data_IF_603768454486
#
_entry.id   IF_603768454486
#
_cell.length_a   1.000
_cell.length_b   1.000
_cell.length_c   1.000
_cell.angle_alpha   90.00
_cell.angle_beta   90.00
_cell.angle_gamma   90.00
#
_symmetry.space_group_name_H-M   'P 1'
#
loop_
_entity.id
_entity.type
_entity.pdbx_description
1 polymer ?
#
# COMPACT_ATOMS: atom_id res chain seq x y z
N UNK A 1 15.97 29.73 -16.56
CA UNK A 1 16.69 29.55 -15.36
C UNK A 1 15.36 28.25 -14.96
N UNK A 2 14.45 27.74 -15.72
CA UNK A 2 12.92 27.65 -14.85
C UNK A 2 12.33 26.39 -15.09
N UNK A 3 13.32 25.74 -15.95
CA UNK A 3 12.48 24.05 -16.50
C UNK A 3 12.93 22.82 -15.88
N UNK A 4 14.44 22.90 -15.10
CA UNK A 4 14.40 21.43 -14.29
C UNK A 4 13.29 21.94 -12.87
N UNK A 5 13.15 23.31 -12.62
CA UNK A 5 11.73 23.37 -11.52
C UNK A 5 10.79 22.99 -12.27
N UNK A 6 10.32 22.57 -12.93
CA UNK A 6 8.80 22.55 -14.19
C UNK A 6 8.79 20.79 -13.91
N UNK A 7 9.67 20.20 -14.53
CA UNK A 7 9.80 18.82 -14.24
C UNK A 7 9.90 18.01 -12.89
N UNK A 8 10.32 18.62 -11.52
CA UNK A 8 10.06 18.61 -10.44
C UNK A 8 8.53 19.03 -10.39
N UNK A 9 7.88 20.16 -10.89
CA UNK A 9 6.36 20.73 -9.96
C UNK A 9 5.60 19.76 -10.68
N UNK A 10 5.52 19.29 -11.85
CA UNK A 10 4.82 18.45 -12.11
C UNK A 10 4.72 17.08 -11.60
N UNK A 11 5.94 16.60 -11.39
CA UNK A 11 6.05 15.20 -10.51
C UNK A 11 5.28 15.59 -8.84
N UNK A 12 5.67 16.80 -8.58
CA UNK A 12 5.08 17.16 -6.92
C UNK A 12 3.78 17.58 -7.32
N UNK A 13 3.30 18.13 -8.48
CA UNK A 13 2.14 18.34 -8.27
C UNK A 13 1.14 16.94 -7.86
N UNK A 14 1.42 16.20 -8.82
CA UNK A 14 1.01 14.55 -9.32
C UNK A 14 1.32 13.69 -7.63
N UNK A 15 2.28 13.71 -6.94
CA UNK A 15 2.44 13.60 -6.05
C UNK A 15 1.17 14.44 -4.74
N UNK A 16 0.68 15.46 -4.28
CA UNK A 16 0.33 16.64 -4.14
C UNK A 16 -1.50 16.14 -4.32
N UNK A 17 -1.45 15.73 -5.76
CA UNK A 17 -3.20 14.98 -5.82
C UNK A 17 -3.12 13.62 -5.42
N UNK A 18 -2.40 12.80 -5.65
CA UNK A 18 -2.37 11.76 -4.65
C UNK A 18 -2.41 12.02 -3.36
N UNK A 19 -1.67 13.05 -2.65
CA UNK A 19 -1.92 12.87 -1.40
C UNK A 19 -3.40 13.46 -0.67
N UNK A 20 -3.88 14.51 -1.85
CA UNK A 20 -4.81 14.67 -1.50
C UNK A 20 -6.06 13.55 -1.79
N UNK A 21 -5.92 12.67 -2.88
CA UNK A 21 -6.93 11.53 -3.29
C UNK A 21 -6.84 10.67 -2.13
N UNK A 22 -5.52 9.88 -1.60
CA UNK A 22 -5.84 9.03 -0.48
C UNK A 22 -6.58 10.12 0.91
N UNK A 23 -6.28 11.63 1.22
CA UNK A 23 -6.47 11.78 1.74
C UNK A 23 -8.35 11.97 2.18
N UNK A 24 -8.98 12.42 0.68
CA UNK A 24 -10.17 12.46 0.62
C UNK A 24 -10.67 11.26 0.55
N UNK A 25 -9.70 10.09 0.31
CA UNK A 25 -10.82 8.77 0.27
C UNK A 25 -10.70 8.18 1.70
N UNK A 26 -9.95 8.45 2.38
CA UNK A 26 -9.44 7.73 3.97
C UNK A 26 -9.88 8.91 4.92
N UNK A 27 -9.91 9.80 4.84
CA UNK A 27 -10.56 11.35 5.90
C UNK A 27 -9.64 10.91 6.77
N UNK A 28 -8.07 10.86 6.28
CA UNK A 28 -7.25 10.57 7.27
C UNK A 28 -5.73 11.43 6.61
N UNK A 29 -4.99 12.19 8.12
CA UNK A 29 -4.14 12.54 7.51
C UNK A 29 -2.65 12.57 7.33
N UNK A 30 -2.85 11.83 8.89
CA UNK A 30 -1.38 10.37 9.24
C UNK A 30 -1.33 9.27 8.24
N UNK A 31 -2.90 8.63 8.11
CA UNK A 31 -2.41 7.72 6.98
C UNK A 31 -2.17 8.10 5.63
N UNK A 32 -2.43 9.36 5.01
CA UNK A 32 -1.57 9.88 3.63
C UNK A 32 -0.62 10.06 3.81
N UNK A 33 -0.07 10.63 5.07
CA UNK A 33 1.76 10.64 5.13
C UNK A 33 2.66 9.09 5.55
N UNK A 34 2.00 8.33 5.85
CA UNK A 34 2.60 7.31 6.05
C UNK A 34 2.38 5.72 4.93
N UNK A 35 0.88 5.85 4.27
CA UNK A 35 1.21 5.74 2.95
C UNK A 35 2.29 6.23 1.61
N UNK A 36 2.37 7.39 2.13
CA UNK A 36 3.25 8.24 1.02
C UNK A 36 5.04 7.95 1.13
N UNK A 37 4.90 8.02 2.48
CA UNK A 37 6.48 7.54 3.14
C UNK A 37 6.40 5.89 2.94
N UNK A 38 5.72 5.10 2.89
CA UNK A 38 5.80 3.72 2.37
C UNK A 38 5.89 3.31 0.95
N UNK A 39 5.34 4.02 0.29
CA UNK A 39 4.71 3.69 -0.82
C UNK A 39 5.57 4.64 -2.47
N UNK A 40 5.85 5.30 -1.96
CA UNK A 40 6.26 6.83 -3.34
C UNK A 40 7.87 6.81 -2.93
N UNK A 41 8.57 6.98 -2.06
CA UNK A 41 10.17 7.02 -2.36
C UNK A 41 10.55 6.93 -0.77
N UNK A 42 11.82 6.16 -1.15
CA UNK A 42 12.42 6.04 0.60
C UNK A 42 13.16 7.50 1.28
N UNK A 43 13.58 8.36 0.49
CA UNK A 43 13.71 9.64 0.86
C UNK A 43 13.23 10.22 1.00
N UNK A 44 12.30 11.04 1.46
CA UNK A 44 11.27 12.16 1.76
C UNK A 44 11.52 13.34 2.24
N UNK A 45 11.94 14.54 1.80
CA UNK A 45 12.60 15.28 2.18
C UNK A 45 11.35 16.15 2.99
N UNK A 46 11.79 16.87 4.44
CA UNK A 46 11.14 16.94 5.50
C UNK A 46 9.98 18.70 5.22
N UNK A 47 10.63 18.64 4.09
CA UNK A 47 9.93 20.19 3.89
C UNK A 47 8.92 19.55 2.53
N UNK A 48 8.79 18.53 1.91
CA UNK A 48 7.89 18.00 1.21
C UNK A 48 6.74 17.09 2.10
N UNK A 49 7.61 16.47 3.18
CA UNK A 49 6.32 16.12 4.23
C UNK A 49 5.40 17.65 4.78
N UNK A 50 5.95 18.39 5.68
CA UNK A 50 4.90 19.39 5.85
C UNK A 50 4.13 20.06 5.06
N UNK A 51 4.43 20.10 3.40
CA UNK A 51 3.50 20.64 2.56
C UNK A 51 2.25 19.72 2.31
N UNK A 52 2.61 18.63 1.99
CA UNK A 52 1.73 17.50 2.11
C UNK A 52 0.92 17.72 3.18
N UNK A 53 1.51 17.40 3.64
CA UNK A 53 0.26 17.12 5.61
C UNK A 53 -0.70 18.48 5.82
N UNK A 54 -0.36 19.88 5.09
CA UNK A 54 -1.26 20.57 5.27
C UNK A 54 -2.14 20.80 4.17
N UNK A 55 -2.12 19.89 2.94
CA UNK A 55 -2.75 19.89 2.26
C UNK A 55 -3.82 19.11 2.59
N UNK A 56 -3.52 17.67 3.15
CA UNK A 56 -4.32 17.05 3.57
C UNK A 56 -5.25 17.52 4.64
N UNK A 57 -4.51 18.44 5.80
CA UNK A 57 -5.52 18.89 6.81
C UNK A 57 -6.12 19.20 6.09
N UNK A 58 -6.13 20.08 5.15
CA UNK A 58 -7.09 21.25 4.44
C UNK A 58 -8.47 20.33 3.67
N UNK A 59 -7.59 19.45 3.37
CA UNK A 59 -8.60 18.83 2.34
C UNK A 59 -9.65 17.55 3.52
N UNK A 60 -9.34 17.37 4.72
CA UNK A 60 -9.87 16.75 5.41
C UNK A 60 -10.78 17.86 6.16
N UNK A 61 -10.48 19.06 6.58
CA UNK A 61 -11.45 19.74 6.88
C UNK A 61 -12.40 20.34 6.01
N UNK A 62 -12.47 20.40 4.79
CA UNK A 62 -13.55 20.98 3.86
C UNK A 62 -14.18 19.65 3.44
N UNK A 63 -13.88 18.25 3.44
CA UNK A 63 -14.72 17.43 3.98
C UNK A 63 -15.48 17.51 4.73
N UNK A 64 -14.89 17.72 5.99
CA UNK A 64 -15.36 17.32 7.30
C UNK A 64 -16.44 18.55 6.91
N UNK A 65 -16.16 19.94 6.48
CA UNK A 65 -17.56 21.16 6.81
C UNK A 65 -18.49 20.95 5.79
N UNK A 66 -18.17 19.63 4.90
CA UNK A 66 -19.07 19.74 3.33
C UNK A 66 -20.38 18.86 4.23
N UNK A 67 -19.59 17.84 5.14
CA UNK A 67 -20.51 16.52 5.62
C UNK A 67 -21.39 15.84 4.49
N UNK A 68 -20.59 15.18 3.32
CA UNK A 68 -21.24 15.08 2.47
C UNK A 68 -22.05 13.79 2.73
N UNK A 69 -22.15 12.86 3.52
CA UNK A 69 -22.47 11.67 4.27
C UNK A 69 -23.65 11.88 5.28
N UNK A 70 -24.25 13.11 5.60
CA UNK A 70 -25.03 13.31 6.10
C UNK A 70 -24.82 12.57 8.08
N UNK A 71 -23.81 12.26 8.21
CA UNK A 71 -23.39 11.44 9.79
C UNK A 71 -22.68 12.63 10.37
N UNK A 72 -22.96 12.29 11.38
CA UNK A 72 -22.05 13.84 12.79
C UNK A 72 -20.13 12.89 12.63
N UNK A 73 -19.66 11.55 11.96
CA UNK A 73 -18.62 11.63 11.98
C UNK A 73 -18.12 12.07 10.68
N UNK A 74 -16.73 12.41 10.49
CA UNK A 74 -15.69 12.54 9.44
C UNK A 74 -15.88 11.01 8.77
N UNK A 75 -15.84 9.90 9.40
CA UNK A 75 -15.33 8.98 8.55
C UNK A 75 -16.23 8.02 8.00
N UNK A 76 -16.07 7.11 7.04
CA UNK A 76 -17.28 6.31 5.65
C UNK A 76 -18.14 5.32 6.96
N UNK A 77 -17.21 4.48 7.76
CA UNK A 77 -17.30 3.68 8.52
C UNK A 77 -16.68 3.85 10.39
N UNK A 78 -18.09 4.66 10.72
CA UNK A 78 -17.59 4.50 12.43
C UNK A 78 -18.37 3.95 12.82
N UNK A 79 -17.14 2.77 13.71
CA UNK A 79 -17.70 2.11 14.89
C UNK A 79 -17.56 2.01 16.09
N UNK A 80 -18.33 2.71 17.17
CA UNK A 80 -17.14 2.73 18.34
C UNK A 80 -17.60 1.22 19.10
N UNK A 81 -16.55 1.18 19.88
CA UNK A 81 -16.44 -0.54 20.64
C UNK A 81 -16.27 0.09 22.09
N UNK A 82 -17.11 -0.19 23.08
CA UNK A 82 -16.92 0.13 24.27
C UNK A 82 -16.54 -1.00 25.19
N UNK A 83 -15.87 -1.89 24.93
CA UNK A 83 -15.25 -3.12 25.79
C UNK A 83 -14.00 -3.72 25.06
N UNK A 84 -12.67 -3.63 26.41
CA UNK A 84 -11.57 -4.09 25.78
C UNK A 84 -11.70 -5.32 25.40
N UNK A 85 -10.30 -5.44 24.36
CA UNK A 85 -9.79 -6.84 23.67
C UNK A 85 -9.20 -8.14 24.72
N UNK A 86 -9.26 -8.71 25.08
CA UNK A 86 -8.66 -10.14 26.34
C UNK A 86 -7.34 -10.65 25.11
N UNK A 87 -6.62 -10.66 26.01
CA UNK A 87 -5.39 -11.28 25.84
C UNK A 87 -5.29 -12.38 24.92
N UNK A 88 -5.96 -13.84 25.15
CA UNK A 88 -6.89 -14.76 25.07
C UNK A 88 -7.28 -14.25 23.36
N UNK A 89 -7.91 -13.51 23.25
CA UNK A 89 -8.26 -13.38 21.91
C UNK A 89 -6.96 -12.69 20.89
N UNK A 90 -6.06 -12.86 20.96
CA UNK A 90 -5.42 -12.33 19.98
C UNK A 90 -4.24 -14.08 19.27
N UNK A 91 -5.07 -14.99 19.65
CA UNK A 91 -4.88 -16.61 19.48
C UNK A 91 -6.02 -16.64 18.33
N UNK A 92 -7.10 -16.14 18.15
CA UNK A 92 -7.78 -16.43 16.97
C UNK A 92 -8.01 -15.42 15.94
N UNK A 93 -6.85 -14.10 16.50
CA UNK A 93 -6.75 -12.75 15.38
C UNK A 93 -5.57 -12.90 14.96
N UNK A 94 -4.61 -13.92 15.42
CA UNK A 94 -3.31 -14.05 14.44
C UNK A 94 -3.69 -15.38 13.46
N UNK A 95 -4.63 -16.14 13.96
CA UNK A 95 -5.49 -17.37 13.33
C UNK A 95 -6.03 -16.65 11.56
N UNK A 96 -6.42 -15.44 12.33
CA UNK A 96 -7.47 -14.76 11.17
C UNK A 96 -6.70 -14.08 9.86
N UNK A 97 -5.01 -13.46 11.13
CA UNK A 97 -3.84 -13.15 9.99
C UNK A 97 -3.94 -14.54 8.82
N UNK A 98 -3.28 -16.15 9.46
CA UNK A 98 -2.83 -16.70 9.12
C UNK A 98 -3.96 -16.93 7.50
N UNK A 99 -4.95 -16.98 8.09
CA UNK A 99 -6.28 -17.48 6.83
C UNK A 99 -6.05 -16.32 5.74
N UNK A 100 -6.36 -14.76 6.20
CA UNK A 100 -6.13 -13.48 5.19
C UNK A 100 -4.95 -13.66 4.35
N UNK A 101 -3.66 -14.17 5.28
CA UNK A 101 -2.51 -13.99 4.04
C UNK A 101 -2.89 -15.33 3.14
N UNK A 102 -3.39 -16.26 3.50
CA UNK A 102 -3.78 -17.63 2.33
C UNK A 102 -4.36 -17.21 1.39
N UNK A 103 -5.88 -16.66 1.81
CA UNK A 103 -6.56 -15.66 1.02
C UNK A 103 -6.05 -15.08 -0.01
N UNK A 104 -5.36 -14.11 0.21
CA UNK A 104 -4.64 -12.77 0.18
C UNK A 104 -3.53 -13.68 -1.09
N UNK A 105 -2.96 -14.63 -1.13
CA UNK A 105 -1.56 -15.30 -1.72
C UNK A 105 -2.24 -16.39 -2.51
N UNK A 106 -3.45 -16.94 -2.99
CA UNK A 106 -4.52 -17.01 -3.97
C UNK A 106 -4.89 -16.51 -4.86
N UNK A 107 -5.39 -15.47 -3.89
CA UNK A 107 -5.90 -14.14 -4.95
C UNK A 107 -4.91 -13.49 -5.95
N UNK A 108 -4.02 -13.32 -5.44
CA UNK A 108 -2.84 -13.12 -6.25
C UNK A 108 -2.14 -13.93 -7.25
N UNK A 109 -1.96 -14.66 -6.72
CA UNK A 109 -1.49 -16.01 -7.69
C UNK A 109 -2.86 -15.65 -9.02
N UNK A 110 -4.18 -16.65 -8.35
CA UNK A 110 -5.01 -16.36 -9.83
C UNK A 110 -5.38 -15.34 -10.57
N UNK A 111 -5.12 -13.71 -10.15
CA UNK A 111 -5.36 -12.47 -10.70
C UNK A 111 -4.32 -12.50 -11.64
N UNK A 112 -3.03 -12.89 -11.24
CA UNK A 112 -1.88 -12.68 -11.94
C UNK A 112 -2.00 -13.82 -12.92
N UNK A 113 -2.60 -14.94 -13.01
CA UNK A 113 -2.64 -15.85 -14.13
C UNK A 113 -4.10 -15.65 -14.69
N UNK A 114 -5.04 -15.09 -14.17
CA UNK A 114 -6.31 -14.63 -15.11
C UNK A 114 -5.69 -13.44 -16.07
N UNK A 115 -4.90 -12.31 -15.62
CA UNK A 115 -4.03 -10.79 -16.46
C UNK A 115 -3.10 -11.58 -17.20
N UNK A 116 -2.15 -12.49 -16.84
CA UNK A 116 -1.62 -13.00 -17.91
C UNK A 116 -2.56 -14.14 -19.27
N UNK A 117 -3.15 -14.42 -18.92
CA UNK A 117 -4.50 -15.25 -19.83
C UNK A 117 -4.52 -14.10 -21.38
N UNK A 118 -5.39 -13.05 -20.25
CA UNK A 118 -5.72 -11.77 -21.04
C UNK A 118 -4.71 -11.24 -22.03
N UNK A 119 -3.84 -11.25 -21.40
CA UNK A 119 -2.73 -10.86 -22.97
C UNK A 119 -2.86 -11.82 -23.72
N UNK A 120 -2.26 -12.88 -23.62
CA UNK A 120 -2.03 -13.85 -24.48
C UNK A 120 -3.37 -14.37 -25.73
N UNK A 121 -4.77 -13.92 -24.91
CA UNK A 121 -6.34 -14.53 -25.10
C UNK A 121 -6.45 -13.25 -26.26
N UNK A 122 -7.78 -13.75 -27.06
CA UNK A 122 -8.47 -12.79 -27.77
C UNK A 122 -9.20 -11.73 -27.29
N UNK A 123 -9.42 -12.28 -25.86
CA UNK A 123 -10.42 -11.55 -25.13
C UNK A 123 -9.68 -10.14 -25.17
N UNK A 124 -8.21 -9.76 -24.90
CA UNK A 124 -7.97 -8.39 -25.26
C UNK A 124 -7.95 -7.87 -26.30
N UNK A 125 -8.45 -8.11 -27.63
CA UNK A 125 -8.27 -7.55 -28.82
C UNK A 125 -9.64 -6.15 -28.43
N UNK A 126 -10.74 -7.09 -27.57
CA UNK A 126 -12.04 -5.67 -27.66
C UNK A 126 -12.78 -5.49 -25.93
N UNK A 127 -12.06 -4.89 -25.42
CA UNK A 127 -12.16 -4.36 -23.93
C UNK A 127 -13.44 -3.96 -23.62
N UNK A 128 -14.21 -3.04 -25.26
CA UNK A 128 -15.69 -2.63 -24.39
C UNK A 128 -16.73 -3.79 -24.25
N UNK A 129 -16.65 -4.98 -25.20
CA UNK A 129 -17.63 -6.14 -24.88
C UNK A 129 -17.24 -7.19 -23.97
N UNK A 130 -15.93 -7.08 -23.67
CA UNK A 130 -14.98 -7.69 -22.56
C UNK A 130 -16.08 -7.28 -21.03
N UNK A 131 -15.90 -5.95 -21.01
CA UNK A 131 -16.97 -4.80 -20.04
C UNK A 131 -17.84 -5.31 -19.79
N UNK A 132 -18.64 -4.76 -20.69
CA UNK A 132 -20.37 -5.50 -20.94
C UNK A 132 -20.33 -7.04 -20.46
N UNK A 133 -19.74 -7.72 -20.85
CA UNK A 133 -19.98 -9.45 -20.89
C UNK A 133 -19.83 -9.66 -19.33
N UNK A 134 -18.87 -8.82 -18.58
CA UNK A 134 -18.21 -9.26 -17.24
C UNK A 134 -19.57 -8.69 -16.48
N UNK A 135 -19.78 -7.26 -16.60
CA UNK A 135 -20.99 -6.63 -15.97
C UNK A 135 -22.23 -7.35 -15.64
N UNK A 136 -22.63 -8.03 -17.53
CA UNK A 136 -24.05 -8.55 -17.18
C UNK A 136 -23.80 -10.15 -16.43
N UNK A 137 -22.78 -10.61 -16.43
CA UNK A 137 -22.30 -12.31 -16.14
C UNK A 137 -22.43 -11.84 -14.49
N UNK A 138 -21.73 -11.17 -13.87
CA UNK A 138 -22.03 -10.56 -12.52
C UNK A 138 -23.50 -10.20 -12.08
N UNK A 139 -23.81 -9.64 -12.80
CA UNK A 139 -25.39 -8.44 -12.58
C UNK A 139 -26.19 -9.93 -11.92
N UNK A 140 -25.99 -10.89 -13.50
CA UNK A 140 -26.74 -12.11 -13.36
C UNK A 140 -26.82 -13.23 -11.93
N UNK A 141 -25.20 -13.32 -11.65
CA UNK A 141 -24.72 -13.75 -10.58
C UNK A 141 -25.35 -13.45 -9.35
N UNK A 142 -25.09 -12.42 -8.93
CA UNK A 142 -24.72 -11.19 -7.87
C UNK A 142 -26.57 -11.24 -7.17
N UNK A 143 -27.81 -11.44 -8.34
CA UNK A 143 -28.90 -11.19 -8.56
C UNK A 143 -29.53 -11.93 -7.27
N UNK A 144 -29.65 -13.03 -7.25
CA UNK A 144 -29.85 -13.90 -6.42
C UNK A 144 -29.48 -13.94 -4.69
N UNK A 145 -28.48 -13.14 -4.46
CA UNK A 145 -27.99 -13.33 -3.24
C UNK A 145 -27.78 -12.13 -2.56
N UNK A 146 -28.96 -11.76 -1.38
CA UNK A 146 -28.79 -9.93 -0.64
C UNK A 146 -27.31 -9.69 -0.59
N UNK A 147 -26.71 -10.38 0.06
CA UNK A 147 -25.85 -9.50 0.42
C UNK A 147 -24.23 -9.26 -1.07
N UNK A 148 -24.81 -10.25 -1.46
CA UNK A 148 -23.98 -9.44 -2.95
C UNK A 148 -24.56 -8.61 -3.95
N UNK A 149 -25.94 -8.16 -3.75
CA UNK A 149 -26.95 -7.66 -4.43
C UNK A 149 -26.34 -6.22 -3.52
N UNK A 150 -26.11 -6.05 -2.72
CA UNK A 150 -25.98 -4.56 -1.43
C UNK A 150 -24.12 -4.17 -2.08
N UNK A 151 -24.57 -3.22 -1.89
CA UNK A 151 -23.62 -1.84 -2.33
C UNK A 151 -22.14 -2.40 -1.27
N UNK A 152 -21.16 -2.63 -1.48
CA UNK A 152 -19.45 -2.83 -1.00
C UNK A 152 -19.28 -2.28 0.25
N UNK A 153 -20.12 -0.73 0.24
CA UNK A 153 -19.52 -0.02 1.08
C UNK A 153 -20.64 -0.10 2.52
N UNK A 154 -21.97 -0.31 2.47
CA UNK A 154 -22.91 -0.72 3.19
C UNK A 154 -22.86 -2.17 3.49
N UNK A 155 -22.29 -2.59 2.98
CA UNK A 155 -21.78 -4.47 3.70
C UNK A 155 -21.26 -4.30 4.54
N UNK A 156 -19.72 -3.44 4.00
CA UNK A 156 -19.03 -3.55 5.41
C UNK A 156 -19.34 -2.97 6.57
N UNK A 157 -20.31 -1.67 6.21
CA UNK A 157 -20.58 -0.99 7.65
C UNK A 157 -21.52 -2.23 8.51
N UNK A 158 -22.48 -2.82 7.58
CA UNK A 158 -23.13 -3.76 7.99
C UNK A 158 -22.23 -5.25 9.15
N UNK A 159 -21.09 -5.43 8.32
CA UNK A 159 -19.90 -6.36 9.09
C UNK A 159 -19.19 -5.97 10.23
N UNK A 160 -18.95 -4.23 10.04
CA UNK A 160 -18.90 -3.99 11.32
C UNK A 160 -19.58 -3.51 12.76
N UNK A 161 -21.06 -3.26 12.18
CA UNK A 161 -21.59 -2.88 13.15
C UNK A 161 -22.02 -4.57 14.36
N UNK A 162 -22.68 -3.79 15.38
CA UNK A 162 -23.18 -4.42 16.02
C UNK A 162 -24.84 -4.64 16.18
N UNK A 163 -25.26 -5.79 16.34
CA UNK A 163 -26.62 -6.19 16.57
C UNK A 163 -27.11 -4.97 17.87
N UNK A 164 -28.25 -4.34 17.15
CA UNK A 164 -28.73 -3.80 18.60
C UNK A 164 -30.35 -3.67 18.54
N UNK A 165 -31.34 -3.47 19.02
CA UNK A 165 -32.37 -3.70 19.60
C UNK A 165 -33.76 -3.64 18.37
N UNK A 166 -32.95 -2.64 17.39
CA UNK A 166 -33.56 -1.95 16.29
C UNK A 166 -33.37 -2.58 14.84
N UNK A 167 -32.41 -4.09 14.85
CA UNK A 167 -31.27 -4.25 13.71
C UNK A 167 -32.16 -5.52 13.33
N UNK A 168 -33.13 -5.79 12.67
CA UNK A 168 -34.07 -7.29 12.52
C UNK A 168 -33.44 -7.69 10.86
N UNK A 169 -32.30 -7.68 11.49
CA UNK A 169 -31.16 -8.33 10.07
C UNK A 169 -31.10 -9.28 10.43
N UNK A 170 -30.79 -10.46 9.23
CA UNK A 170 -30.69 -12.18 9.58
C UNK A 170 -29.26 -12.17 9.98
N UNK A 171 -28.50 -11.40 10.12
CA UNK A 171 -27.11 -11.34 11.05
C UNK A 171 -26.94 -11.28 12.53
N UNK A 172 -28.37 -10.94 12.95
CA UNK A 172 -28.62 -10.44 13.77
C UNK A 172 -29.63 -11.07 14.63
N UNK A 173 -30.27 -11.98 14.25
CA UNK A 173 -31.29 -13.34 14.56
C UNK A 173 -30.47 -13.86 16.13
N UNK A 174 -30.46 -13.74 17.03
CA UNK A 174 -30.11 -14.18 17.88
C UNK A 174 -31.32 -14.51 19.21
N UNK A 175 -31.28 -15.79 19.65
CA UNK A 175 -32.71 -16.08 20.48
C UNK A 175 -32.58 -15.44 21.85
N UNK A 176 -32.80 -13.90 21.84
CA UNK A 176 -32.77 -12.66 23.15
C UNK A 176 -33.99 -12.74 23.84
N UNK A 177 -34.04 -12.92 24.86
CA UNK A 177 -35.44 -11.99 25.59
C UNK A 177 -35.10 -10.86 25.88
N UNK A 178 -35.32 -9.77 24.69
CA UNK A 178 -35.26 -8.46 25.34
C UNK A 178 -36.14 -7.78 26.40
N UNK A 179 -36.00 -8.19 27.58
CA UNK A 179 -36.49 -7.52 28.82
C UNK A 179 -36.59 -5.97 28.96
N UNK A 180 -35.11 -5.41 28.80
CA UNK A 180 -34.80 -3.94 28.89
C UNK A 180 -33.60 -3.42 27.83
N UNK A 181 -34.40 -2.04 27.27
CA UNK A 181 -33.33 -1.11 26.61
C UNK A 181 -32.20 -0.95 26.97
N UNK A 182 -31.50 -1.08 28.54
CA UNK A 182 -30.61 -1.03 28.77
C UNK A 182 -29.55 -1.92 29.27
N UNK A 183 -29.90 -3.47 29.38
CA UNK A 183 -29.20 -4.69 29.45
C UNK A 183 -28.27 -4.14 28.90
N UNK A 184 -26.98 -5.54 28.90
CA UNK A 184 -26.03 -5.77 28.22
C UNK A 184 -26.69 -6.41 27.11
N UNK A 185 -25.97 -6.49 26.33
CA UNK A 185 -26.24 -7.74 25.31
C UNK A 185 -25.72 -8.79 25.98
N UNK A 186 -26.50 -10.00 26.33
CA UNK A 186 -26.09 -11.13 26.53
C UNK A 186 -25.88 -12.09 25.36
N UNK A 187 -24.46 -13.08 25.72
CA UNK A 187 -24.60 -13.83 24.82
C UNK A 187 -25.72 -14.75 24.53
N UNK A 188 -26.10 -15.20 23.11
CA UNK A 188 -27.01 -15.90 22.91
C UNK A 188 -27.49 -16.85 21.71
N UNK A 189 -27.69 -18.22 22.16
CA UNK A 189 -27.64 -19.38 20.74
C UNK A 189 -28.04 -18.11 19.38
N UNK A 190 -27.25 -18.77 18.66
CA UNK A 190 -27.24 -18.29 16.79
C UNK A 190 -29.12 -18.94 16.96
N UNK A 191 -29.75 -18.32 16.32
CA UNK A 191 -31.18 -18.24 15.63
C UNK A 191 -30.82 -19.07 14.02
N UNK A 192 -32.15 -19.70 13.81
CA UNK A 192 -32.02 -20.29 12.52
C UNK A 192 -31.89 -19.03 11.61
N UNK A 193 -32.06 -17.60 11.56
CA UNK A 193 -31.48 -16.66 10.98
C UNK A 193 -30.38 -16.44 10.60
N UNK A 194 -29.34 -16.85 11.78
CA UNK A 194 -27.78 -16.29 12.03
C UNK A 194 -27.21 -17.18 10.90
N UNK A 195 -27.73 -18.86 11.37
CA UNK A 195 -27.05 -19.88 10.38
C UNK A 195 -27.53 -19.47 8.70
N UNK A 196 -28.49 -19.33 8.45
CA UNK A 196 -28.99 -18.87 6.87
C UNK A 196 -27.62 -17.44 6.53
N UNK A 197 -27.80 -16.57 7.02
CA UNK A 197 -27.05 -15.35 7.19
C UNK A 197 -25.53 -16.25 6.99
N UNK A 198 -24.71 -17.05 7.48
CA UNK A 198 -23.78 -17.70 7.23
C UNK A 198 -23.38 -18.12 5.79
N UNK A 199 -24.51 -18.94 5.92
CA UNK A 199 -24.52 -19.36 4.55
C UNK A 199 -24.40 -19.33 3.47
N UNK A 200 -24.88 -17.72 3.72
CA UNK A 200 -25.19 -17.08 2.34
C UNK A 200 -24.16 -16.14 2.68
N UNK A 201 -23.51 -15.83 3.38
CA UNK A 201 -21.82 -15.06 3.52
C UNK A 201 -20.94 -15.31 2.57
N UNK A 202 -20.78 -17.20 3.18
CA UNK A 202 -19.95 -17.97 2.49
C UNK A 202 -20.45 -18.18 1.35
N UNK A 203 -21.26 -17.98 0.62
CA UNK A 203 -21.36 -17.81 -1.00
C UNK A 203 -21.36 -16.78 -1.37
N UNK A 204 -21.44 -15.28 -0.45
CA UNK A 204 -21.27 -14.20 -1.24
C UNK A 204 -19.48 -13.27 -1.20
N UNK A 205 -18.43 -14.51 -0.51
CA UNK A 205 -16.95 -14.99 -0.09
C UNK A 205 -17.30 -14.91 -1.38
N UNK A 206 -17.44 -16.43 -1.72
CA UNK A 206 -16.93 -17.03 -3.21
C UNK A 206 -17.30 -16.11 -4.66
N UNK A 207 -18.52 -15.63 -4.39
CA UNK A 207 -18.61 -14.73 -5.41
C UNK A 207 -17.85 -13.83 -6.11
N UNK A 208 -17.54 -12.98 -4.84
CA UNK A 208 -16.80 -11.92 -4.63
C UNK A 208 -15.35 -11.89 -5.06
N UNK A 209 -15.16 -12.95 -3.91
CA UNK A 209 -13.49 -13.05 -4.72
C UNK A 209 -13.51 -13.73 -5.86
N UNK A 210 -14.11 -14.79 -6.86
CA UNK A 210 -13.79 -14.56 -8.15
C UNK A 210 -14.58 -13.68 -8.47
N UNK A 211 -15.04 -13.01 -8.68
CA UNK A 211 -15.99 -11.72 -9.27
C UNK A 211 -14.46 -10.37 -9.31
N UNK A 212 -14.04 -10.61 -8.07
CA UNK A 212 -12.58 -9.32 -7.71
C UNK A 212 -11.98 -9.72 -8.95
N UNK A 213 -11.20 -11.09 -9.24
CA UNK A 213 -10.44 -11.88 -9.88
C UNK A 213 -10.41 -11.24 -11.24
N UNK A 214 -11.63 -11.69 -11.71
CA UNK A 214 -12.35 -11.54 -12.83
C UNK A 214 -12.66 -10.07 -13.47
N UNK A 215 -12.61 -9.35 -12.85
CA UNK A 215 -12.89 -7.88 -12.42
C UNK A 215 -11.62 -6.92 -12.91
N UNK A 216 -10.86 -7.15 -12.15
CA UNK A 216 -9.40 -7.30 -12.22
C UNK A 216 -8.57 -6.98 -13.13
N UNK A 217 -7.64 -6.44 -13.78
CA UNK A 217 -7.20 -5.80 -15.06
C UNK A 217 -8.05 -5.58 -16.20
N UNK A 218 -9.71 -5.42 -16.19
CA UNK A 218 -10.13 -4.64 -17.11
C UNK A 218 -9.44 -3.26 -16.98
N UNK A 219 -10.09 -2.93 -18.71
CA UNK A 219 -9.60 -1.61 -19.25
C UNK A 219 -10.59 -0.73 -18.37
N UNK A 220 -11.27 -0.58 -17.04
CA UNK A 220 -11.24 0.20 -16.62
C UNK A 220 -10.79 0.61 -15.47
N UNK A 221 -10.56 2.15 -14.68
CA UNK A 221 -10.00 2.55 -13.90
C UNK A 221 -10.76 2.11 -12.67
N UNK A 222 -10.29 0.85 -11.59
CA UNK A 222 -10.65 0.20 -10.66
C UNK A 222 -9.60 0.43 -9.37
N UNK A 223 -10.13 0.71 -8.11
CA UNK A 223 -9.90 0.25 -6.50
C UNK A 223 -10.13 -1.54 -6.74
N UNK A 224 -8.61 -1.63 -5.78
CA UNK A 224 -8.70 -3.36 -5.21
C UNK A 224 -8.95 -3.07 -3.65
N UNK A 225 -8.87 -1.99 -3.03
CA UNK A 225 -8.75 -1.92 -1.54
C UNK A 225 -10.45 -2.02 -0.99
N UNK A 226 -11.26 -1.11 -1.38
CA UNK A 226 -12.60 -1.97 -0.46
C UNK A 226 -12.96 -3.07 -1.49
N UNK A 227 -12.51 -3.50 -2.05
CA UNK A 227 -12.80 -4.95 -2.42
C UNK A 227 -12.45 -6.00 -1.62
N UNK A 228 -11.25 -5.73 -0.96
CA UNK A 228 -9.99 -6.91 -0.26
C UNK A 228 -10.86 -6.61 0.94
N UNK A 229 -10.87 -5.19 1.37
CA UNK A 229 -11.47 -5.06 2.64
C UNK A 229 -12.59 -6.10 3.45
N UNK A 230 -13.55 -5.64 1.96
CA UNK A 230 -14.97 -6.65 2.26
C UNK A 230 -14.96 -8.34 2.40
N UNK A 231 -13.92 -8.67 1.48
CA UNK A 231 -13.78 -9.98 1.69
C UNK A 231 -12.99 -10.42 3.30
N UNK A 232 -11.97 -9.74 3.52
CA UNK A 232 -12.17 -9.69 4.81
C UNK A 232 -12.74 -9.65 5.91
N UNK A 233 -13.40 -8.65 5.55
CA UNK A 233 -14.95 -8.47 6.87
C UNK A 233 -15.30 -9.96 6.81
N UNK A 234 -15.65 -10.64 5.26
CA UNK A 234 -17.02 -11.46 5.57
C UNK A 234 -15.83 -12.39 6.45
N UNK A 235 -14.77 -13.29 6.59
CA UNK A 235 -14.23 -14.03 6.68
C UNK A 235 -14.07 -13.60 8.34
N UNK A 236 -13.74 -12.15 8.53
CA UNK A 236 -13.80 -12.04 10.11
C UNK A 236 -14.61 -12.41 10.56
N UNK A 237 -15.81 -11.95 10.31
CA UNK A 237 -17.03 -11.51 10.71
C UNK A 237 -17.93 -13.33 10.96
N UNK A 238 -17.37 -14.36 9.86
CA UNK A 238 -17.84 -15.52 10.13
C UNK A 238 -17.27 -16.40 10.94
N UNK A 239 -15.66 -15.72 11.34
CA UNK A 239 -14.94 -16.31 12.36
C UNK A 239 -16.12 -15.98 13.42
N UNK A 240 -16.09 -14.41 13.58
CA UNK A 240 -16.38 -14.13 14.86
C UNK A 240 -17.88 -14.48 15.77
N UNK A 241 -18.71 -14.99 14.56
CA UNK A 241 -19.88 -15.70 15.16
C UNK A 241 -19.55 -17.05 15.48
N UNK A 242 -18.82 -17.56 14.72
CA UNK A 242 -18.35 -19.14 15.42
C UNK A 242 -17.23 -18.80 16.74
N UNK A 243 -16.55 -18.00 17.24
CA UNK A 243 -15.41 -17.58 17.99
C UNK A 243 -16.77 -17.53 19.21
N UNK A 244 -17.93 -16.68 19.04
CA UNK A 244 -18.99 -16.34 19.95
C UNK A 244 -20.16 -17.72 20.05
N UNK A 245 -20.36 -18.16 19.19
CA UNK A 245 -21.39 -19.50 19.48
C UNK A 245 -20.19 -20.82 20.34
N UNK A 246 -18.97 -21.11 19.87
CA UNK A 246 -18.22 -21.44 20.79
C UNK A 246 -18.29 -21.25 22.49
N UNK A 247 -18.13 -20.04 22.60
CA UNK A 247 -17.84 -19.47 24.04
C UNK A 247 -19.56 -19.46 24.97
N UNK A 248 -20.46 -19.50 23.78
CA UNK A 248 -21.49 -19.91 24.47
C UNK A 248 -21.99 -21.55 24.97
N UNK A 249 -21.60 -22.48 23.77
CA UNK A 249 -21.36 -23.90 24.02
C UNK A 249 -20.59 -24.11 25.22
N UNK A 250 -19.71 -23.89 25.24
CA UNK A 250 -18.31 -24.68 26.05
C UNK A 250 -17.75 -23.29 27.06
N UNK A 251 -18.72 -22.40 27.92
CA UNK A 251 -18.42 -21.40 28.70
C UNK A 251 -17.29 -22.24 29.83
N UNK A 252 -17.28 -23.63 30.33
CA UNK A 252 -15.93 -23.90 31.16
C UNK A 252 -14.71 -24.29 30.77
N UNK A 253 -14.53 -24.01 29.54
CA UNK A 253 -12.95 -24.14 28.79
C UNK A 253 -11.81 -23.35 29.94
N UNK A 254 -11.06 -23.60 30.05
CA UNK A 254 -10.02 -22.88 30.32
C UNK A 254 -9.95 -21.46 29.97
N UNK A 255 -10.36 -21.37 28.45
CA UNK A 255 -9.66 -20.87 27.60
C UNK A 255 -10.76 -18.82 27.96
N UNK A 256 -12.13 -19.67 28.61
CA UNK A 256 -13.22 -18.43 28.98
C UNK A 256 -13.90 -18.58 30.28
N UNK A 257 -12.98 -19.26 31.33
CA UNK A 257 -13.36 -19.52 32.69
C UNK A 257 -12.76 -18.01 33.60
N UNK A 258 -12.22 -17.21 32.54
CA UNK A 258 -11.69 -16.27 33.75
C UNK A 258 -12.77 -14.67 33.36
N UNK A 259 -13.13 -14.45 32.09
CA UNK A 259 -13.40 -12.78 32.19
C UNK A 259 -14.71 -12.92 31.72
N UNK A 260 -15.49 -14.00 30.90
CA UNK A 260 -16.32 -14.62 30.21
C UNK A 260 -18.08 -14.89 31.08
N UNK A 261 -17.06 -15.00 32.35
CA UNK A 261 -18.35 -15.39 33.11
C UNK A 261 -19.30 -14.93 34.10
N UNK A 262 -19.47 -13.61 33.51
CA UNK A 262 -20.30 -12.94 34.12
C UNK A 262 -21.25 -12.10 33.19
N UNK A 263 -21.85 -13.05 32.17
CA UNK A 263 -22.87 -12.73 31.51
C UNK A 263 -22.51 -11.45 30.52
N UNK A 264 -21.63 -10.40 31.00
CA UNK A 264 -21.51 -9.57 30.10
C UNK A 264 -21.28 -9.96 28.10
N UNK A 265 -21.04 -9.35 27.18
CA UNK A 265 -20.75 -9.62 25.79
C UNK A 265 -19.02 -9.46 25.62
N UNK A 266 -18.77 -10.93 25.56
CA UNK A 266 -16.88 -11.18 25.96
C UNK A 266 -16.73 -11.02 24.38
N UNK A 267 -17.28 -11.62 23.58
CA UNK A 267 -16.69 -11.80 22.08
C UNK A 267 -17.10 -10.65 21.17
N UNK A 268 -17.15 -9.88 20.73
CA UNK A 268 -17.67 -8.97 19.76
C UNK A 268 -17.33 -8.90 18.07
N UNK A 269 -18.35 -10.24 17.60
CA UNK A 269 -18.26 -10.14 16.16
C UNK A 269 -17.71 -9.54 15.18
N UNK A 270 -18.10 -7.85 15.03
CA UNK A 270 -17.49 -6.77 14.48
C UNK A 270 -16.11 -6.33 14.76
N UNK A 271 -15.21 -6.83 15.81
CA UNK A 271 -13.59 -6.82 15.75
C UNK A 271 -13.64 -7.61 15.09
N UNK A 272 -14.01 -9.02 15.13
CA UNK A 272 -13.58 -9.58 14.23
C UNK A 272 -13.41 -9.52 12.77
N UNK A 273 -15.05 -8.51 12.14
CA UNK A 273 -14.57 -8.38 10.87
C UNK A 273 -13.66 -7.49 10.74
N UNK A 274 -13.26 -6.60 11.52
CA UNK A 274 -12.48 -5.58 11.36
C UNK A 274 -11.38 -5.96 11.24
N UNK A 275 -10.70 -6.81 12.04
CA UNK A 275 -9.45 -7.23 12.19
C UNK A 275 -9.46 -8.46 10.74
N UNK A 276 -10.18 -9.38 10.57
CA UNK A 276 -9.79 -9.80 9.00
C UNK A 276 -9.84 -9.14 7.86
N UNK A 277 -10.48 -8.05 8.07
CA UNK A 277 -10.40 -6.81 7.23
C UNK A 277 -8.99 -6.70 6.78
N UNK A 278 -8.72 -6.63 7.87
CA UNK A 278 -7.07 -5.91 8.22
C UNK A 278 -6.15 -7.16 7.26
N UNK A 279 -6.29 -7.85 8.25
CA UNK A 279 -5.88 -9.27 7.51
C UNK A 279 -5.64 -9.31 6.04
N UNK A 280 -6.52 -9.81 5.26
CA UNK A 280 -6.71 -9.82 3.93
C UNK A 280 -6.47 -8.40 3.21
N UNK A 281 -6.49 -7.60 3.25
CA UNK A 281 -5.81 -6.56 3.10
C UNK A 281 -4.02 -5.50 2.85
N UNK A 282 -3.51 -6.57 4.20
CA UNK A 282 -2.77 -5.97 4.70
C UNK A 282 -1.89 -7.48 3.83
N UNK A 283 -2.22 -8.71 3.70
CA UNK A 283 -1.90 -9.17 2.73
C UNK A 283 -1.89 -9.22 1.46
N UNK A 284 -2.91 -8.79 0.79
CA UNK A 284 -3.12 -8.55 -0.76
C UNK A 284 -2.08 -7.44 -0.68
N UNK A 285 -2.06 -5.77 -0.29
CA UNK A 285 -0.83 -4.94 -0.59
C UNK A 285 0.15 -5.02 0.04
N UNK A 286 0.64 -5.89 0.77
CA UNK A 286 1.31 -5.95 1.91
C UNK A 286 2.35 -4.26 2.78
N UNK A 287 1.47 -3.29 2.73
CA UNK A 287 1.26 -2.65 4.01
C UNK A 287 0.84 -2.61 5.41
N UNK A 288 1.14 -2.98 5.98
CA UNK A 288 0.77 -3.28 7.38
C UNK A 288 0.99 -2.12 8.15
N UNK A 289 2.02 -1.32 8.59
CA UNK A 289 1.86 -0.15 9.41
C UNK A 289 0.74 0.81 8.69
N UNK A 290 0.59 1.20 7.68
CA UNK A 290 -0.49 2.22 6.82
C UNK A 290 -2.07 1.90 7.22
N UNK A 291 -2.12 0.32 7.14
CA UNK A 291 -3.01 -0.14 7.33
C UNK A 291 -3.63 -0.17 8.56
N UNK A 292 -2.80 -0.52 9.39
CA UNK A 292 -3.59 -0.26 11.02
C UNK A 292 -3.79 1.06 11.35
N UNK A 293 -3.12 2.24 10.68
CA UNK A 293 -3.27 3.38 11.08
C UNK A 293 -4.70 3.53 10.57
N UNK A 294 -5.08 3.22 9.70
CA UNK A 294 -6.32 3.41 8.55
C UNK A 294 -7.43 2.65 9.56
N UNK A 295 -7.41 1.69 9.96
CA UNK A 295 -8.62 0.78 10.67
C UNK A 295 -8.38 1.45 12.02
N UNK A 296 -7.16 1.78 12.88
CA UNK A 296 -7.73 2.90 13.90
C UNK A 296 -8.29 4.26 13.86
N UNK A 297 -7.97 4.76 12.70
CA UNK A 297 -8.66 6.33 12.29
C UNK A 297 -10.53 6.24 11.98
N UNK A 298 -10.22 4.73 11.80
CA UNK A 298 -11.80 4.66 11.65
C UNK A 298 -12.88 4.13 12.17
N UNK A 299 -12.03 3.36 13.62
CA UNK A 299 -12.41 3.11 14.53
C UNK A 299 -13.20 3.91 16.07
N UNK A 300 -11.93 4.49 15.74
CA UNK A 300 -11.93 5.60 16.99
C UNK A 300 -11.54 5.51 18.09
N UNK A 301 -10.79 3.92 18.30
CA UNK A 301 -10.01 3.32 19.55
C UNK A 301 -8.47 3.07 19.41
N UNK A 302 -8.03 3.39 20.04
CA UNK A 302 -6.64 3.27 20.02
C UNK A 302 -6.45 1.40 20.72
N UNK A 303 -7.05 1.05 21.36
CA UNK A 303 -6.87 0.09 22.01
C UNK A 303 -7.02 -1.27 21.05
N UNK A 304 -7.21 -1.24 19.76
CA UNK A 304 -7.49 -2.10 19.32
C UNK A 304 -6.24 -2.32 18.28
N UNK A 305 -5.00 -1.93 18.36
CA UNK A 305 -3.89 -1.20 17.75
C UNK A 305 -3.16 -2.44 17.49
N UNK A 306 -3.05 -3.27 18.79
CA UNK A 306 -2.61 -4.57 18.74
C UNK A 306 -2.50 -5.58 18.20
N UNK A 307 -3.91 -6.04 18.07
CA UNK A 307 -4.51 -7.40 17.54
C UNK A 307 -4.61 -7.22 16.06
N UNK A 308 -4.58 -5.82 15.98
CA UNK A 308 -4.76 -5.49 14.21
C UNK A 308 -3.26 -5.53 13.98
N UNK A 309 -2.52 -5.23 14.55
CA UNK A 309 -0.92 -4.90 13.58
C UNK A 309 -0.42 -7.06 13.88
N UNK A 310 -0.60 -7.76 14.68
CA UNK A 310 -0.47 -9.06 15.07
C UNK A 310 -1.22 -9.35 13.96
N UNK A 311 -2.42 -9.23 13.32
CA UNK A 311 -3.22 -10.14 12.37
C UNK A 311 -2.44 -9.43 11.08
N UNK A 312 -2.21 -8.38 10.89
CA UNK A 312 -2.04 -8.11 9.67
C UNK A 312 -0.33 -8.17 9.27
N UNK A 313 0.06 -8.33 10.54
CA UNK A 313 2.09 -8.76 10.51
C UNK A 313 2.10 -10.30 9.93
N UNK A 314 0.75 -11.20 10.85
CA UNK A 314 1.10 -12.71 10.74
C UNK A 314 0.93 -13.09 9.28
N UNK A 315 -0.17 -12.18 8.37
CA UNK A 315 -0.94 -12.44 7.17
C UNK A 315 0.33 -11.88 6.14
N UNK A 316 0.84 -11.19 6.14
CA UNK A 316 1.97 -10.72 5.56
C UNK A 316 3.36 -11.50 5.70
N UNK A 317 3.18 -12.25 6.87
CA UNK A 317 4.61 -13.28 6.29
C UNK A 317 3.94 -14.42 5.91
N UNK A 318 2.49 -14.76 6.43
CA UNK A 318 2.60 -16.18 5.24
C UNK A 318 2.34 -15.58 4.40
N UNK A 319 1.89 -14.40 3.52
CA UNK A 319 1.82 -14.10 2.22
C UNK A 319 3.17 -14.16 1.70
N UNK A 320 4.16 -13.36 2.29
CA UNK A 320 5.43 -13.72 1.81
C UNK A 320 6.61 -14.73 1.61
N UNK A 321 5.83 -15.61 2.62
CA UNK A 321 6.22 -17.09 2.42
C UNK A 321 5.39 -17.87 1.25
N UNK A 322 4.09 -17.31 0.27
CA UNK A 322 3.59 -18.04 -0.40
C UNK A 322 3.90 -17.58 -1.30
N UNK A 323 4.70 -16.27 -1.39
CA UNK A 323 4.67 -15.42 -2.73
C UNK A 323 5.49 -14.42 -2.44
N UNK A 324 6.88 -14.11 -3.03
CA UNK A 324 7.70 -12.74 -2.47
C UNK A 324 7.14 -11.42 -2.74
N UNK A 325 5.58 -11.32 -3.74
CA UNK A 325 5.42 -9.87 -4.39
C UNK A 325 3.88 -9.80 -3.74
N UNK A 326 3.71 -7.93 -3.77
CA UNK A 326 2.40 -7.71 -3.23
C UNK A 326 1.44 -7.90 -4.41
N UNK A 327 0.39 -7.50 -4.48
CA UNK A 327 -0.59 -7.21 -5.98
C UNK A 327 0.47 -6.49 -6.73
N UNK A 328 0.33 -5.01 -6.13
CA UNK A 328 1.13 -3.69 -7.23
C UNK A 328 2.06 -4.16 -7.63
N UNK A 329 3.14 -4.83 -6.79
CA UNK A 329 4.45 -5.37 -7.34
C UNK A 329 4.57 -6.37 -8.35
N UNK A 330 3.41 -7.32 -8.42
CA UNK A 330 3.33 -8.38 -9.08
C UNK A 330 2.84 -7.79 -10.34
N UNK A 331 2.13 -6.75 -10.57
CA UNK A 331 1.55 -5.92 -11.56
C UNK A 331 2.59 -5.02 -12.52
N UNK A 332 2.63 -4.44 -11.65
CA UNK A 332 4.14 -3.53 -12.57
C UNK A 332 4.89 -4.66 -13.25
N UNK A 333 5.64 -5.74 -12.93
CA UNK A 333 6.19 -6.90 -13.50
C UNK A 333 5.54 -7.65 -14.25
N UNK A 334 4.25 -7.86 -14.52
CA UNK A 334 3.60 -8.04 -15.40
C UNK A 334 3.71 -7.50 -16.43
N UNK A 335 3.38 -6.22 -16.18
CA UNK A 335 3.51 -5.03 -17.43
C UNK A 335 4.83 -4.28 -17.74
N UNK A 336 5.79 -5.18 -17.34
CA UNK A 336 7.49 -5.21 -18.06
C UNK A 336 7.47 -3.70 -17.53
N UNK A 337 7.11 -2.91 -16.65
CA UNK A 337 7.50 -1.22 -16.36
C UNK A 337 9.11 -2.01 -15.81
N UNK A 338 10.07 -0.91 -16.19
CA UNK A 338 11.61 -0.98 -15.64
C UNK A 338 11.75 -0.30 -13.88
N UNK A 339 11.09 -0.94 -12.93
CA UNK A 339 11.45 -0.64 -11.65
C UNK A 339 12.32 -1.20 -10.92
N UNK A 340 12.95 -0.57 -9.97
CA UNK A 340 13.77 -0.97 -9.26
C UNK A 340 13.47 -1.14 -8.07
N UNK A 341 13.39 -1.89 -7.62
CA UNK A 341 13.02 -2.58 -6.07
C UNK A 341 13.83 -2.32 -5.00
N UNK A 342 14.18 -0.53 -4.07
CA UNK A 342 14.84 -0.80 -2.84
C UNK A 342 14.67 -1.94 -2.08
N UNK A 343 13.92 -2.52 -2.19
CA UNK A 343 13.92 -3.95 -1.11
C UNK A 343 14.64 -4.98 -1.25
N UNK A 344 14.73 -5.32 -3.02
CA UNK A 344 15.57 -6.40 -3.09
C UNK A 344 17.39 -5.95 -3.28
N UNK A 345 17.41 -6.89 -1.64
CA UNK A 345 18.94 -6.80 -2.06
C UNK A 345 19.60 -7.82 -2.88
N UNK A 346 19.71 -7.18 -4.54
CA UNK A 346 20.58 -7.99 -5.48
C UNK A 346 21.48 -8.26 -5.20
N UNK A 347 22.22 -10.01 -4.34
CA UNK A 347 23.51 -10.42 -4.30
C UNK A 347 24.00 -10.44 -5.68
N UNK A 348 23.83 -9.76 -6.35
CA UNK A 348 24.58 -9.78 -7.84
C UNK A 348 26.19 -9.47 -7.67
N UNK A 349 26.92 -10.28 -7.98
CA UNK A 349 28.54 -10.34 -8.30
C UNK A 349 28.89 -9.45 -9.51
N UNK A 350 27.92 -8.77 -10.37
CA UNK A 350 28.14 -8.20 -11.46
C UNK A 350 28.62 -6.76 -11.07
N UNK A 351 29.54 -6.11 -12.08
CA UNK A 351 30.48 -5.20 -11.84
C UNK A 351 29.87 -4.32 -12.33
N UNK A 352 30.08 -2.93 -12.48
CA UNK A 352 29.27 -1.60 -13.05
C UNK A 352 29.83 -2.01 -14.30
N UNK A 353 31.11 -2.34 -14.71
CA UNK A 353 31.66 -2.81 -16.50
C UNK A 353 30.49 -3.53 -16.77
N UNK A 354 29.79 -4.63 -16.50
CA UNK A 354 28.83 -5.63 -17.19
C UNK A 354 27.84 -4.93 -17.56
N UNK A 355 27.05 -3.90 -16.58
CA UNK A 355 26.12 -3.80 -17.26
C UNK A 355 25.86 -2.14 -17.80
N UNK A 356 26.79 -1.73 -17.63
CA UNK A 356 27.09 -0.36 -18.34
C UNK A 356 27.04 -0.14 -19.87
N UNK A 357 26.39 0.44 -20.45
CA UNK A 357 26.22 0.77 -22.18
C UNK A 357 27.67 1.84 -22.53
N UNK A 358 27.83 1.67 -23.66
CA UNK A 358 28.04 0.77 -24.58
C UNK A 358 28.77 -0.75 -24.14
N UNK A 359 28.65 -1.67 -24.66
CA UNK A 359 29.31 -2.92 -24.82
C UNK A 359 30.66 -2.80 -25.33
N UNK A 360 31.65 -3.39 -24.96
CA UNK A 360 33.68 -3.05 -25.33
C UNK A 360 33.53 -2.86 -26.97
N UNK A 361 32.46 -3.48 -27.64
CA UNK A 361 32.68 -3.11 -29.25
C UNK A 361 32.03 -2.08 -29.56
N UNK A 362 30.95 -1.10 -28.86
CA UNK A 362 30.38 -0.05 -29.55
C UNK A 362 31.09 1.56 -28.99
N UNK A 363 30.57 2.06 -30.11
CA UNK A 363 31.17 3.36 -29.49
C UNK A 363 30.40 4.23 -28.98
N UNK A 364 30.66 4.95 -27.39
CA UNK A 364 29.47 5.70 -27.08
C UNK A 364 29.81 7.04 -27.87
N UNK A 365 28.45 7.36 -27.93
CA UNK A 365 27.76 9.05 -28.57
C UNK A 365 28.09 9.93 -27.44
N UNK A 366 29.13 10.55 -27.62
CA UNK A 366 29.77 11.64 -26.89
C UNK A 366 29.81 13.05 -27.31
N UNK A 367 29.62 14.01 -26.96
CA UNK A 367 29.86 15.73 -27.48
C UNK A 367 31.33 16.07 -26.79
N UNK A 368 31.89 16.68 -28.02
CA UNK A 368 32.93 17.07 -26.90
C UNK A 368 32.93 18.91 -27.11
N UNK A 369 33.88 19.32 -25.90
CA UNK A 369 33.84 20.72 -25.82
C UNK A 369 33.78 21.65 -26.70
N UNK A 370 35.37 21.40 -27.67
CA UNK A 370 35.52 22.34 -28.61
C UNK A 370 35.66 22.37 -29.93
N UNK A 371 35.21 20.72 -30.22
CA UNK A 371 35.33 20.04 -31.79
C UNK A 371 34.41 20.01 -32.30
N UNK A 372 33.12 20.00 -31.84
CA UNK A 372 31.89 19.34 -33.28
C UNK A 372 31.55 21.07 -33.24
N UNK A 373 30.90 20.77 -34.70
CA UNK A 373 30.06 21.93 -34.88
C UNK A 373 28.30 21.63 -34.54
N UNK A 374 27.52 22.12 -34.79
CA UNK A 374 26.12 22.80 -34.47
C UNK A 374 25.44 21.43 -35.56
N UNK A 375 26.16 21.68 -36.52
CA UNK A 375 25.54 20.67 -37.72
C UNK A 375 26.45 19.23 -37.57
N UNK A 376 27.21 18.78 -36.86
CA UNK A 376 27.89 17.75 -36.12
C UNK A 376 26.40 17.21 -35.00
N UNK A 377 26.58 18.79 -34.45
CA UNK A 377 25.33 17.53 -32.64
C UNK A 377 23.89 17.64 -33.27
N UNK A 378 23.45 18.29 -34.65
CA UNK A 378 22.14 18.21 -35.15
C UNK A 378 21.91 16.52 -35.80
N UNK A 379 23.46 16.18 -36.21
CA UNK A 379 23.45 14.63 -37.15
C UNK A 379 23.19 13.70 -36.11
N UNK A 380 23.81 14.34 -35.14
CA UNK A 380 24.34 13.16 -33.80
C UNK A 380 22.81 13.04 -33.15
N UNK A 381 22.19 13.69 -32.97
CA UNK A 381 20.81 13.90 -32.99
C UNK A 381 19.30 13.11 -33.25
N UNK A 382 19.62 13.69 -34.77
CA UNK A 382 19.07 12.53 -35.90
C UNK A 382 19.73 10.81 -35.84
N UNK A 383 20.67 10.51 -35.14
CA UNK A 383 21.19 9.40 -35.30
C UNK A 383 20.75 8.23 -34.46
N UNK A 384 20.58 9.34 -32.98
CA UNK A 384 20.80 8.78 -31.63
C UNK A 384 19.04 8.69 -31.41
N UNK A 385 18.55 8.16 -30.47
CA UNK A 385 17.31 7.98 -29.90
C UNK A 385 17.87 8.54 -28.20
N UNK A 386 19.16 8.65 -27.42
CA UNK A 386 19.64 9.02 -26.63
C UNK A 386 19.01 10.06 -26.36
N UNK A 387 18.17 9.93 -24.68
CA UNK A 387 18.09 10.98 -23.67
C UNK A 387 18.83 12.33 -23.33
N UNK A 388 20.55 11.75 -23.17
CA UNK A 388 21.13 12.36 -22.36
C UNK A 388 22.92 12.28 -23.41
N UNK A 389 23.63 12.77 -23.16
CA UNK A 389 25.19 12.60 -23.91
C UNK A 389 26.11 13.37 -22.68
N UNK A 390 27.25 12.35 -22.19
CA UNK A 390 28.42 12.73 -21.85
C UNK A 390 28.99 13.84 -22.79
N UNK A 391 29.27 15.12 -22.24
CA UNK A 391 30.49 15.70 -22.51
C UNK A 391 32.10 15.63 -22.28
N UNK A 392 33.09 15.21 -22.88
CA UNK A 392 34.16 15.03 -23.02
C UNK A 392 35.39 15.96 -23.75
N UNK A 393 36.64 16.08 -23.08
CA UNK A 393 37.09 17.12 -23.34
C UNK A 393 37.18 17.22 -25.15
N UNK A 394 38.11 15.56 -25.38
CA UNK A 394 37.83 15.31 -26.65
C UNK A 394 37.86 14.00 -27.39
N UNK A 395 37.98 14.04 -28.57
CA UNK A 395 37.95 12.12 -28.78
C UNK A 395 38.63 11.11 -28.78
N UNK A 396 40.48 12.49 -28.60
CA UNK A 396 41.30 11.42 -28.25
C UNK A 396 41.63 11.52 -26.53
N UNK A 397 41.09 12.58 -25.62
CA UNK A 397 41.12 12.46 -24.68
C UNK A 397 39.83 12.33 -23.79
N UNK A 398 39.29 11.23 -23.46
CA UNK A 398 38.08 11.36 -23.10
C UNK A 398 37.63 11.61 -21.75
N UNK A 399 37.77 12.40 -21.17
CA UNK A 399 38.06 13.04 -20.26
C UNK A 399 36.50 13.71 -19.72
N UNK A 400 35.90 13.04 -18.94
CA UNK A 400 34.34 13.55 -18.75
C UNK A 400 34.17 15.23 -17.77
N UNK A 401 33.62 15.94 -18.87
CA UNK A 401 33.44 17.78 -17.93
C UNK A 401 32.36 17.33 -16.90
N UNK A 402 31.01 16.80 -18.21
CA UNK A 402 29.78 16.87 -17.89
C UNK A 402 28.36 16.26 -17.96
N UNK A 403 27.50 16.49 -18.05
CA UNK A 403 26.37 15.32 -18.71
C UNK A 403 25.03 16.96 -19.11
N UNK A 404 24.85 16.35 -20.15
CA UNK A 404 23.51 16.73 -21.16
C UNK A 404 22.70 16.05 -21.42
N UNK A 405 21.51 16.73 -21.19
CA UNK A 405 20.21 16.70 -21.44
C UNK A 405 19.88 16.41 -23.37
N UNK A 406 19.01 15.58 -24.23
CA UNK A 406 18.63 15.89 -24.99
C UNK A 406 18.11 17.29 -25.45
N UNK A 407 16.70 17.05 -24.60
CA UNK A 407 15.78 18.06 -24.25
C UNK A 407 16.76 19.61 -24.58
N UNK A 408 17.93 19.63 -23.39
CA UNK A 408 18.20 20.85 -23.19
C UNK A 408 19.27 21.42 -24.71
N UNK A 409 19.51 20.67 -25.16
CA UNK A 409 20.24 20.57 -26.74
C UNK A 409 19.33 21.39 -28.08
N UNK A 410 17.90 20.59 -27.58
CA UNK A 410 16.78 20.89 -28.41
C UNK A 410 16.42 22.10 -28.32
N UNK A 411 16.09 22.71 -26.95
CA UNK A 411 15.72 23.93 -26.55
C UNK A 411 17.11 24.91 -27.25
N UNK A 412 18.84 24.53 -26.82
CA UNK A 412 19.26 25.24 -27.42
C UNK A 412 19.54 25.85 -28.91
N UNK A 413 19.46 24.46 -29.84
CA UNK A 413 18.97 24.52 -31.23
C UNK A 413 18.23 25.08 -31.85
N UNK A 414 16.78 24.66 -30.86
CA UNK A 414 15.64 25.87 -31.52
C UNK A 414 15.31 27.33 -30.95
N UNK A 415 16.61 27.30 -29.99
CA UNK A 415 16.72 28.95 -29.73
C UNK A 415 17.24 29.61 -30.66
N UNK A 416 17.00 29.58 -31.92
CA UNK A 416 18.25 30.89 -32.94
C UNK A 416 18.10 32.12 -32.92
N UNK A 417 17.73 32.41 -31.61
CA UNK A 417 17.58 33.48 -30.92
C UNK A 417 18.58 34.36 -29.78
N UNK A 418 19.32 32.96 -29.22
CA UNK A 418 20.02 33.55 -27.99
C UNK A 418 21.74 34.58 -28.52
N UNK A 419 21.01 35.70 -28.74
CA UNK A 419 22.49 36.94 -29.19
C UNK A 419 23.68 36.66 -28.26
N UNK A 420 24.63 35.92 -28.50
CA UNK A 420 25.83 35.63 -27.75
C UNK A 420 26.15 37.28 -27.71
N UNK A 421 25.42 37.69 -26.73
CA UNK A 421 26.16 39.17 -26.02
C UNK A 421 26.76 39.07 -24.82
N UNK A 422 27.33 38.58 -24.78
CA UNK A 422 28.94 38.48 -23.84
C UNK A 422 30.24 37.82 -24.04
N UNK A 423 30.47 39.15 -24.02
CA UNK A 423 32.59 39.44 -24.24
C UNK A 423 33.02 37.69 -23.56
N UNK A 424 33.99 37.52 -24.17
CA UNK A 424 34.70 36.47 -23.78
C UNK A 424 35.51 36.94 -22.25
N UNK A 425 35.01 36.87 -21.16
CA UNK A 425 35.24 37.25 -19.85
C UNK A 425 35.72 36.12 -19.82
N UNK A 426 36.85 35.86 -19.73
CA UNK A 426 37.51 34.74 -18.94
C UNK A 426 37.00 34.36 -18.04
N UNK A 427 36.44 33.32 -17.50
CA UNK A 427 36.05 32.50 -16.11
C UNK A 427 37.40 31.81 -15.70
N UNK A 428 37.79 33.31 -15.05
CA UNK A 428 38.65 32.58 -13.93
C UNK A 428 37.45 31.92 -12.79
N UNK A 429 38.19 30.48 -12.86
CA UNK A 429 37.31 29.80 -12.07
C UNK A 429 37.68 30.16 -10.35
N UNK A 430 36.80 30.82 -9.99
CA UNK A 430 36.74 30.77 -8.59
C UNK A 430 36.16 29.47 -8.08
N UNK A 431 37.20 28.08 -7.66
CA UNK A 431 37.23 27.90 -7.14
C UNK A 431 36.45 27.54 -5.62
N UNK A 432 35.01 27.31 -5.20
CA UNK A 432 34.65 27.13 -4.34
C UNK A 432 34.70 25.45 -3.90
N UNK A 433 36.41 25.70 -3.27
CA UNK A 433 36.99 24.36 -2.35
C UNK A 433 35.88 24.24 -0.76
N UNK A 434 34.95 24.18 -0.97
CA UNK A 434 33.91 23.65 0.13
C UNK A 434 34.42 22.36 0.21
N UNK A 435 35.51 22.28 1.09
CA UNK A 435 36.11 20.93 1.53
C UNK A 435 34.72 20.59 3.08
N UNK A 436 34.54 19.84 3.18
CA UNK A 436 33.96 19.42 4.23
C UNK A 436 34.52 20.09 5.54
N UNK A 437 34.33 20.81 6.11
CA UNK A 437 35.74 21.59 7.49
C UNK A 437 34.92 20.37 8.48
N UNK A 438 36.23 19.75 9.11
CA UNK A 438 36.98 19.02 10.42
C UNK A 438 36.06 19.74 11.01
N UNK A 439 34.73 18.98 11.67
CA UNK A 439 34.66 19.14 13.14
C UNK A 439 35.56 19.36 14.08
N UNK A 440 35.23 19.31 15.25
CA UNK A 440 36.00 18.99 16.61
C UNK A 440 36.02 18.06 16.65
N UNK A 441 37.36 17.42 17.04
CA UNK A 441 37.32 16.01 17.50
C UNK A 441 36.52 15.27 18.73
N UNK A 442 35.84 14.60 18.88
CA UNK A 442 35.40 13.95 19.98
C UNK A 442 35.04 12.46 19.74
N UNK A 443 35.69 11.31 21.18
CA UNK A 443 36.36 10.08 20.52
C UNK A 443 35.31 9.38 20.60
N UNK A 444 35.84 8.48 19.88
CA UNK A 444 35.52 7.09 19.14
C UNK A 444 34.64 6.15 20.21
N UNK A 445 33.41 5.56 19.94
CA UNK A 445 33.49 4.17 21.17
C UNK A 445 34.07 3.01 20.69
N UNK A 446 34.87 2.82 21.34
CA UNK A 446 35.37 1.05 21.16
C UNK A 446 34.60 0.04 21.25
N UNK A 447 34.45 -0.94 20.65
CA UNK A 447 34.14 -2.03 20.52
C UNK A 447 35.01 -3.00 21.14
N UNK A 448 34.15 -4.24 21.62
CA UNK A 448 35.00 -5.24 22.79
C UNK A 448 35.62 -6.08 22.18
N UNK A 449 37.21 -5.82 22.71
CA UNK A 449 38.25 -6.89 22.28
C UNK A 449 37.90 -7.93 23.06
N UNK A 450 37.84 -9.54 22.95
CA UNK A 450 38.52 -10.65 23.27
C UNK A 450 39.69 -10.81 24.15
N UNK A 451 39.50 -10.72 25.79
CA UNK A 451 40.70 -10.94 26.42
C UNK A 451 41.01 -12.47 26.14
N UNK A 452 42.47 -12.21 25.52
CA UNK A 452 43.19 -13.80 25.81
C UNK A 452 44.52 -13.72 26.66
N UNK A 453 44.24 -13.31 28.26
CA UNK A 453 45.05 -12.97 29.12
C UNK A 453 46.21 -14.04 28.68
N UNK A 454 47.52 -14.46 28.73
CA UNK A 454 48.55 -14.82 28.76
C UNK A 454 49.45 -14.32 29.96
N UNK A 455 48.96 -15.20 31.24
CA UNK A 455 49.67 -14.90 32.60
C UNK A 455 51.08 -15.22 32.55
N UNK A 456 51.94 -14.31 32.82
CA UNK A 456 53.21 -14.09 33.18
C UNK A 456 53.09 -13.42 35.01
N UNK A 457 53.93 -14.77 36.09
CA UNK A 457 54.20 -14.79 37.30
C UNK A 457 54.94 -13.26 37.47
N UNK A 458 54.23 -12.81 38.51
CA UNK A 458 55.81 -12.71 39.74
C UNK A 458 55.28 -12.24 41.34
N UNK A 459 55.59 -12.92 42.19
CA UNK A 459 55.44 -12.53 43.69
C UNK A 459 55.29 -11.13 44.59
N UNK A 460 54.06 -10.87 45.31
CA UNK A 460 54.64 -11.60 46.61
C UNK A 460 52.92 -11.30 47.23
#
# INVERSE_FOLDING_TARGET
MDRATNQNWLSFASIDYFFVGICSLMKSVAVTQLCCFKCVSYYFPLKTLWRSFFCALVAAFVLGSINPFGNEHSVLFYVQYNKPWIFFELVPFVGLGIIGGIIAAVFIKANLWWCRYRKVSKLGQYPVTEVIGVAVVTAVLAFPNPYTRMSTSQLIYLLFSQCGLSNGDDLCDYNRNFTDVKSAIEIAAAGPGVYRAIWLLVLALIFKLVGTIFTFGIKVPCGLFIPSLCLGAIVGRIVGIGMEQLAYNYPHIWLFSGECSTGDDCITPGLYAMVGAAAVLGGVTRMTVSLVVIMFELTGGVRYIVPLMAAAMASKWVGDALGRQGIYDAHINLNGYPFLDSKEEFAHTSLAADVMQPKQNERLSVITQDSMTVSDIESLLKDTEHNGFPVVVSRQSQYLVGFVLRRDLNLALGGNNWRFTGSIHEWSSTHTSKLPINGPSSPSPSAPQEDTGHGTNHYD
#
